data_IF_258204906614
#
_entry.id   IF_258204906614
#
_cell.length_a   1.000
_cell.length_b   1.000
_cell.length_c   1.000
_cell.angle_alpha   90.00
_cell.angle_beta   90.00
_cell.angle_gamma   90.00
#
_symmetry.space_group_name_H-M   'P 1'
#
loop_
_entity.id
_entity.type
_entity.pdbx_description
1 polymer ?
#
# COMPACT_ATOMS: atom_id res chain seq x y z
N UNK A 1 -8.38 5.53 15.42
CA UNK A 1 -7.99 4.57 14.08
C UNK A 1 -7.81 2.84 15.35
N UNK A 2 -8.48 1.65 15.09
CA UNK A 2 -8.07 0.65 15.58
C UNK A 2 -6.53 0.62 15.25
N UNK A 3 -5.81 0.07 16.70
CA UNK A 3 -4.24 -0.31 16.33
C UNK A 3 -4.52 -1.91 15.21
N UNK A 4 -3.50 -1.83 14.60
CA UNK A 4 -2.80 -2.79 13.55
C UNK A 4 -2.01 -3.35 13.59
N UNK A 5 -1.68 -4.16 13.35
CA UNK A 5 -0.26 -4.85 13.81
C UNK A 5 0.73 -4.06 12.97
N UNK A 6 2.43 -3.92 12.84
CA UNK A 6 2.53 -3.21 12.18
C UNK A 6 3.55 -3.85 11.08
N UNK A 7 3.57 -5.59 11.15
CA UNK A 7 3.64 -6.45 9.91
C UNK A 7 3.10 -6.54 9.05
N UNK A 8 1.52 -6.48 9.56
CA UNK A 8 0.25 -6.54 8.50
C UNK A 8 0.58 -5.42 7.58
N UNK A 9 0.72 -4.10 8.14
CA UNK A 9 0.95 -2.71 7.51
C UNK A 9 2.15 -2.88 6.37
N UNK A 10 3.09 -3.17 7.32
CA UNK A 10 4.53 -3.48 6.31
C UNK A 10 4.27 -4.33 5.02
N UNK A 11 3.48 -5.48 5.20
CA UNK A 11 3.08 -6.39 4.03
C UNK A 11 2.70 -5.60 3.20
N UNK A 12 1.28 -5.12 3.79
CA UNK A 12 -0.30 -4.58 2.85
C UNK A 12 0.33 -3.10 2.00
N UNK A 13 1.44 -2.33 2.87
CA UNK A 13 2.05 -1.68 1.70
C UNK A 13 2.99 -1.86 1.02
N UNK A 14 3.57 -2.92 1.03
CA UNK A 14 4.03 -4.08 0.09
C UNK A 14 3.74 -4.04 -1.12
N UNK A 15 2.67 -5.33 -0.78
CA UNK A 15 1.58 -5.56 -1.64
C UNK A 15 1.29 -4.41 -2.51
N UNK A 16 1.00 -3.07 -1.63
CA UNK A 16 -0.31 -2.21 -2.74
C UNK A 16 1.10 -1.68 -3.77
N UNK A 17 2.25 -1.30 -3.35
CA UNK A 17 3.57 -0.69 -3.78
C UNK A 17 3.77 -1.44 -5.31
N UNK A 18 4.05 -2.98 -4.50
CA UNK A 18 4.43 -4.16 -5.66
C UNK A 18 3.15 -3.73 -6.82
N UNK A 19 2.12 -4.22 -6.44
CA UNK A 19 0.90 -4.68 -8.13
C UNK A 19 0.97 -3.40 -8.18
N UNK A 20 1.11 -2.02 -7.87
CA UNK A 20 0.66 -0.58 -8.65
C UNK A 20 1.74 -0.54 -9.45
N UNK A 21 2.66 -0.92 -9.01
CA UNK A 21 4.40 -0.45 -9.94
C UNK A 21 4.31 -1.07 -10.96
N UNK A 22 3.73 -2.89 -10.74
CA UNK A 22 3.47 -3.71 -11.77
C UNK A 22 2.58 -3.16 -12.89
N UNK A 23 1.44 -2.95 -12.14
CA UNK A 23 0.30 -2.38 -12.84
C UNK A 23 0.72 -1.55 -13.87
N UNK A 24 1.34 -0.29 -13.29
CA UNK A 24 1.70 0.74 -14.19
C UNK A 24 3.24 0.27 -15.51
N UNK A 25 3.94 -0.53 -15.00
CA UNK A 25 4.73 -1.03 -15.98
C UNK A 25 3.86 -1.72 -17.67
N UNK A 26 3.36 -2.98 -16.88
CA UNK A 26 2.01 -3.57 -17.85
C UNK A 26 1.43 -2.54 -18.79
N UNK A 27 0.51 -1.89 -18.28
CA UNK A 27 -0.14 -0.48 -18.82
C UNK A 27 0.68 0.18 -19.62
N UNK A 28 1.75 0.73 -19.20
CA UNK A 28 2.64 1.72 -20.41
C UNK A 28 3.12 0.90 -21.33
N UNK A 29 2.98 -0.62 -21.11
CA UNK A 29 3.82 -1.17 -22.50
C UNK A 29 2.75 -1.92 -23.65
N UNK A 30 1.42 -1.78 -22.81
CA UNK A 30 0.48 -2.42 -24.06
C UNK A 30 0.12 -0.93 -24.95
N UNK A 31 -0.06 -0.87 -26.36
CA UNK A 31 -0.90 0.50 -26.93
C UNK A 31 -2.23 0.25 -27.32
N UNK A 32 -3.20 -0.45 -26.40
CA UNK A 32 -4.49 -0.59 -26.26
C UNK A 32 -5.50 0.26 -25.58
N UNK A 33 -6.52 0.65 -25.13
CA UNK A 33 -7.50 1.66 -25.03
C UNK A 33 -7.11 1.06 -22.85
N UNK A 34 -7.26 -0.06 -23.17
CA UNK A 34 -7.28 -0.70 -21.93
C UNK A 34 -5.91 -0.23 -20.98
N UNK A 35 -4.96 0.40 -21.62
CA UNK A 35 -3.24 0.65 -21.05
C UNK A 35 -4.03 1.26 -19.98
N UNK A 36 -4.72 2.55 -20.23
CA UNK A 36 -5.12 3.64 -19.61
C UNK A 36 -5.66 3.60 -18.43
N UNK A 37 -6.57 2.68 -18.21
CA UNK A 37 -7.48 1.99 -17.46
C UNK A 37 -6.60 0.87 -16.20
N UNK A 38 -5.55 0.05 -16.82
CA UNK A 38 -4.27 -0.30 -16.07
C UNK A 38 -3.45 0.52 -15.01
N UNK A 39 -3.00 1.34 -16.02
CA UNK A 39 -1.84 3.12 -16.00
C UNK A 39 -3.02 3.10 -14.61
N UNK A 40 -4.17 4.06 -14.64
CA UNK A 40 -4.41 4.78 -13.59
C UNK A 40 -5.40 3.70 -12.19
N UNK A 41 -5.69 2.43 -12.82
CA UNK A 41 -5.45 1.44 -11.31
C UNK A 41 -3.95 1.03 -10.60
N UNK A 42 -3.12 1.24 -11.52
CA UNK A 42 -1.83 0.54 -11.03
C UNK A 42 -1.60 2.35 -9.92
N UNK A 43 -1.61 3.41 -10.03
CA UNK A 43 -1.48 4.63 -9.97
C UNK A 43 -2.70 4.62 -8.23
N UNK A 44 -4.16 4.47 -8.72
CA UNK A 44 -5.05 4.37 -7.22
C UNK A 44 -4.06 3.40 -6.48
N UNK A 45 -3.40 2.15 -6.56
CA UNK A 45 -2.65 1.00 -6.10
C UNK A 45 -1.65 1.54 -5.07
N UNK A 46 -0.37 2.34 -5.97
CA UNK A 46 0.26 3.29 -5.42
C UNK A 46 -0.55 4.04 -4.28
N UNK A 47 -1.57 4.95 -4.51
CA UNK A 47 -1.87 6.01 -3.70
C UNK A 47 -2.37 5.17 -2.46
N UNK A 48 -3.10 4.29 -2.55
CA UNK A 48 -3.38 3.28 -1.24
C UNK A 48 -2.37 2.93 -0.43
N UNK A 49 -0.99 2.15 -1.12
CA UNK A 49 0.44 2.18 -0.69
C UNK A 49 0.67 3.31 -0.06
N UNK A 50 1.05 4.56 -0.64
CA UNK A 50 0.85 5.45 0.59
C UNK A 50 0.30 6.17 1.67
N UNK A 51 -0.80 5.50 1.44
CA UNK A 51 -1.72 6.02 2.74
C UNK A 51 -1.89 4.73 3.99
N UNK A 52 -1.86 3.93 3.06
CA UNK A 52 -1.01 2.51 4.26
C UNK A 52 0.30 2.72 4.85
N UNK A 53 1.31 3.35 4.18
CA UNK A 53 2.39 3.93 4.55
C UNK A 53 2.40 5.63 5.38
N UNK A 54 1.06 5.99 5.24
CA UNK A 54 1.49 7.23 6.01
C UNK A 54 0.90 6.58 7.35
N UNK A 55 -0.06 5.89 7.29
CA UNK A 55 -1.02 4.96 8.56
C UNK A 55 0.25 4.15 9.66
N UNK A 56 1.27 3.40 8.33
CA UNK A 56 1.92 2.68 9.52
C UNK A 56 3.48 3.54 9.94
N UNK A 57 3.51 4.82 9.67
CA UNK A 57 4.65 5.77 10.19
C UNK A 57 3.85 7.18 11.38
N UNK A 58 2.22 6.98 11.04
CA UNK A 58 1.53 7.91 11.79
C UNK A 58 0.98 7.09 13.03
N UNK A 59 0.74 5.71 13.20
CA UNK A 59 0.51 4.81 14.41
C UNK A 59 1.62 4.84 15.10
N UNK A 60 0.91 5.59 15.95
CA UNK A 60 2.16 5.82 17.18
C UNK A 60 1.76 4.13 17.79
N UNK A 61 2.91 3.42 17.90
CA UNK A 61 2.49 2.28 18.99
C UNK A 61 1.98 2.47 19.93
N UNK A 62 1.09 1.71 20.31
CA UNK A 62 0.24 1.50 21.39
C UNK A 62 1.46 0.74 22.82
N UNK A 63 1.91 2.16 22.98
CA UNK A 63 2.73 2.01 24.11
C UNK A 63 2.00 1.75 25.28
N UNK A 64 1.10 0.15 25.54
CA UNK A 64 0.36 -0.48 25.89
C UNK A 64 0.18 -2.03 26.12
N UNK A 65 1.13 -2.58 26.29
CA UNK A 65 1.60 -3.59 26.82
C UNK A 65 2.99 -3.28 27.73
N UNK A 66 3.43 -3.03 28.81
CA UNK A 66 3.84 -2.92 29.87
C UNK A 66 2.98 -4.03 31.05
N UNK A 67 2.53 -5.22 30.38
CA UNK A 67 1.62 -6.11 30.99
C UNK A 67 2.11 -7.67 30.85
N UNK A 68 3.12 -7.98 30.28
CA UNK A 68 3.88 -9.56 30.28
C UNK A 68 5.27 -8.89 30.94
N UNK A 69 5.16 -8.37 31.68
CA UNK A 69 6.48 -9.59 32.96
C UNK A 69 6.77 -10.85 32.28
#
# INVERSE_FOLDING_TARGET
MKYVKPHKLKVLMLLFFGTGSMGIIIGLSQPSQVSFFITFMGVINICLGGFVGWVFFTQEPNLRDKRKE
#
